data_IF_671944258194
#
_entry.id   IF_671944258194
#
_cell.length_a   1.000
_cell.length_b   1.000
_cell.length_c   1.000
_cell.angle_alpha   90.00
_cell.angle_beta   90.00
_cell.angle_gamma   90.00
#
_symmetry.space_group_name_H-M   'P 1'
#
loop_
_entity.id
_entity.type
_entity.pdbx_description
1 polymer ?
#
# COMPACT_ATOMS: atom_id res chain seq x y z
N UNK A 1 23.79 22.78 -3.85
CA UNK A 1 23.87 21.46 -4.01
C UNK A 1 25.31 21.14 -4.88
N UNK A 2 25.78 19.84 -3.96
CA UNK A 2 27.61 19.80 -4.12
C UNK A 2 27.76 19.53 -5.64
N UNK A 3 28.19 19.89 -6.51
CA UNK A 3 28.45 19.47 -8.30
C UNK A 3 29.62 18.11 -7.84
N UNK A 4 28.80 16.90 -8.03
CA UNK A 4 30.02 15.59 -8.05
C UNK A 4 30.60 15.30 -9.28
N UNK A 5 31.76 15.71 -9.15
CA UNK A 5 32.52 14.80 -10.20
C UNK A 5 31.83 13.89 -10.90
N UNK A 6 32.07 13.77 -12.64
CA UNK A 6 31.52 12.73 -13.45
C UNK A 6 32.57 11.55 -13.39
N UNK A 7 32.29 10.62 -12.82
CA UNK A 7 33.52 9.22 -12.66
C UNK A 7 33.02 8.52 -13.43
N UNK A 8 33.61 8.01 -14.98
CA UNK A 8 33.12 6.92 -15.82
C UNK A 8 34.02 5.55 -15.38
N UNK A 9 33.47 4.68 -15.26
CA UNK A 9 33.85 3.02 -15.28
C UNK A 9 33.66 2.39 -16.63
N UNK A 10 34.92 1.89 -16.96
CA UNK A 10 34.86 1.23 -18.08
C UNK A 10 35.65 -0.28 -17.85
N UNK A 11 34.51 -1.42 -18.36
CA UNK A 11 35.64 -2.75 -17.42
C UNK A 11 36.02 -3.49 -19.05
N UNK A 12 37.26 -3.65 -18.90
CA UNK A 12 37.65 -4.43 -20.48
C UNK A 12 37.62 -5.98 -19.95
N UNK A 13 38.21 -7.01 -21.29
CA UNK A 13 38.17 -8.04 -21.05
C UNK A 13 39.96 -8.47 -21.27
N UNK A 14 40.59 -9.66 -21.30
CA UNK A 14 41.92 -9.82 -21.81
C UNK A 14 42.67 -9.20 -22.62
N UNK A 15 41.64 -9.03 -23.54
CA UNK A 15 42.01 -8.02 -24.69
C UNK A 15 41.94 -6.76 -25.05
N UNK A 16 41.82 -5.92 -23.54
CA UNK A 16 41.12 -4.79 -23.63
C UNK A 16 39.98 -4.06 -24.14
N UNK A 17 39.14 -4.93 -24.61
CA UNK A 17 37.76 -4.52 -25.16
C UNK A 17 36.64 -4.45 -23.81
N UNK A 18 36.14 -3.25 -24.36
CA UNK A 18 34.95 -2.86 -23.44
C UNK A 18 33.84 -3.96 -23.13
N UNK A 19 33.44 -4.59 -22.21
CA UNK A 19 32.89 -4.92 -21.67
C UNK A 19 31.32 -4.67 -21.33
N UNK A 20 29.98 -4.99 -21.41
CA UNK A 20 29.41 -4.43 -20.87
C UNK A 20 28.96 -5.05 -19.27
N UNK A 21 28.48 -4.20 -17.91
CA UNK A 21 28.70 -4.65 -16.96
C UNK A 21 27.66 -5.63 -16.88
N UNK A 22 26.50 -4.78 -17.58
CA UNK A 22 24.97 -5.57 -17.60
C UNK A 22 25.02 -6.66 -19.05
N UNK A 23 24.82 -7.90 -18.68
CA UNK A 23 24.82 -8.40 -20.29
C UNK A 23 22.97 -8.54 -20.76
N UNK A 24 22.79 -9.19 -21.64
CA UNK A 24 21.33 -8.49 -22.28
C UNK A 24 20.11 -9.37 -21.77
N UNK A 25 20.29 -10.10 -20.64
CA UNK A 25 19.53 -10.35 -20.32
C UNK A 25 19.33 -9.76 -18.59
N UNK A 26 19.80 -8.63 -17.83
CA UNK A 26 20.49 -8.50 -16.93
C UNK A 26 21.04 -8.99 -16.28
N UNK A 27 22.05 -9.67 -16.84
CA UNK A 27 22.98 -10.55 -15.62
C UNK A 27 23.59 -10.22 -15.27
N UNK A 28 24.52 -9.57 -14.17
CA UNK A 28 25.50 -9.27 -13.53
C UNK A 28 27.02 -9.51 -14.25
N UNK A 29 28.07 -9.29 -14.79
CA UNK A 29 29.42 -9.26 -15.07
C UNK A 29 30.11 -9.15 -13.89
N UNK A 30 31.02 -10.23 -13.08
CA UNK A 30 31.92 -9.42 -11.98
C UNK A 30 31.54 -9.73 -10.60
N UNK A 31 32.38 -9.29 -9.83
CA UNK A 31 31.62 -8.93 -8.45
C UNK A 31 31.54 -7.49 -7.84
N UNK A 32 30.40 -6.99 -7.71
CA UNK A 32 29.94 -6.18 -7.06
C UNK A 32 29.69 -5.72 -5.65
N UNK A 33 29.97 -5.01 -4.80
CA UNK A 33 29.85 -4.21 -3.82
C UNK A 33 28.32 -4.16 -3.74
N UNK A 34 26.87 -5.31 -3.45
CA UNK A 34 25.72 -4.90 -3.63
C UNK A 34 25.24 -3.86 -2.39
N UNK A 35 25.51 -2.57 -2.60
CA UNK A 35 24.63 -2.20 -1.10
C UNK A 35 22.86 -2.32 -1.25
N UNK A 36 22.34 -3.17 -0.63
CA UNK A 36 20.76 -3.65 -0.94
C UNK A 36 20.45 -2.73 0.42
N UNK A 37 19.85 -1.94 0.58
CA UNK A 37 19.19 -1.53 1.83
C UNK A 37 17.94 -2.13 1.75
N UNK A 38 17.82 -2.87 3.40
CA UNK A 38 17.16 -3.85 3.77
C UNK A 38 16.13 -3.10 4.67
N UNK A 39 14.86 -3.36 4.46
CA UNK A 39 14.01 -2.61 5.47
C UNK A 39 14.20 -3.48 7.03
N UNK A 40 13.67 -3.30 8.13
CA UNK A 40 13.96 -4.00 9.43
C UNK A 40 13.63 -5.55 9.06
N UNK A 41 12.76 -5.91 8.13
CA UNK A 41 12.66 -7.40 8.44
C UNK A 41 13.98 -8.31 7.31
N UNK A 42 14.74 -7.41 6.77
CA UNK A 42 15.79 -8.08 5.64
C UNK A 42 15.56 -8.16 4.65
N UNK A 43 14.57 -7.34 4.03
CA UNK A 43 13.75 -7.50 2.71
C UNK A 43 13.91 -6.12 1.83
N UNK A 44 14.58 -6.17 0.44
CA UNK A 44 15.41 -5.36 -0.23
C UNK A 44 14.08 -4.37 -1.08
N UNK A 45 12.56 -5.23 -1.04
CA UNK A 45 11.70 -4.90 -2.24
C UNK A 45 11.13 -3.65 -1.79
N UNK A 46 11.04 -2.84 -0.78
CA UNK A 46 10.44 -1.51 -0.36
C UNK A 46 11.17 -0.61 -0.94
N UNK A 47 10.15 0.36 -2.22
CA UNK A 47 11.11 1.52 -2.50
C UNK A 47 10.22 2.36 -1.75
N UNK A 48 11.17 3.66 -1.43
CA UNK A 48 11.14 4.78 -0.86
C UNK A 48 9.28 4.94 -0.24
N UNK A 49 9.21 5.62 0.85
CA UNK A 49 7.82 5.94 1.15
C UNK A 49 7.95 7.69 1.15
N UNK A 50 7.41 8.27 0.16
CA UNK A 50 6.96 9.21 0.46
C UNK A 50 5.49 9.94 0.73
N UNK A 51 5.75 10.98 1.48
CA UNK A 51 4.58 11.31 1.96
C UNK A 51 4.34 12.72 0.91
N UNK A 52 3.51 12.16 0.00
CA UNK A 52 3.07 12.70 -1.06
C UNK A 52 1.47 13.55 -0.52
N UNK A 53 1.32 14.42 0.10
CA UNK A 53 0.11 15.54 0.03
C UNK A 53 -0.41 15.40 -1.14
N UNK A 54 -1.45 15.09 -1.78
CA UNK A 54 -2.37 14.48 -2.66
C UNK A 54 -2.65 15.85 -3.08
N UNK A 55 -2.74 17.07 -2.29
CA UNK A 55 -3.49 18.17 -2.56
C UNK A 55 -2.56 19.00 -3.03
N UNK A 56 -3.10 19.64 -4.06
CA UNK A 56 -3.15 20.73 -5.31
C UNK A 56 -2.99 20.72 -6.99
N UNK A 57 -3.38 19.62 -7.25
CA UNK A 57 -3.07 19.16 -8.67
C UNK A 57 -4.29 18.85 -9.48
N UNK A 58 -5.37 18.53 -8.66
CA UNK A 58 -6.62 17.76 -8.98
C UNK A 58 -7.78 19.32 -8.85
N UNK A 59 -9.09 18.89 -9.95
CA UNK A 59 -9.49 19.81 -9.94
C UNK A 59 -11.08 19.11 -8.85
N UNK A 60 -11.10 18.37 -8.64
CA UNK A 60 -12.09 17.54 -7.68
C UNK A 60 -11.28 16.60 -6.70
N UNK A 61 -11.59 16.67 -5.36
CA UNK A 61 -11.16 15.93 -4.28
C UNK A 61 -11.34 13.51 -5.34
N UNK A 62 -10.41 12.98 -4.68
CA UNK A 62 -10.45 11.65 -4.43
C UNK A 62 -11.84 11.24 -4.01
N UNK A 63 -12.24 9.86 -4.79
CA UNK A 63 -13.82 9.30 -3.54
C UNK A 63 -13.33 8.90 -2.46
N UNK A 64 -14.39 8.85 -1.45
CA UNK A 64 -13.90 8.51 -0.36
C UNK A 64 -13.48 6.83 -0.24
N UNK A 65 -14.05 6.02 -1.25
CA UNK A 65 -13.53 4.93 -1.37
C UNK A 65 -12.06 4.32 -2.04
N UNK A 66 -11.43 5.23 -2.92
CA UNK A 66 -10.36 5.32 -3.63
C UNK A 66 -9.13 5.42 -2.28
N UNK A 67 -9.61 6.42 -1.05
CA UNK A 67 -8.51 5.98 -0.05
C UNK A 67 -9.00 5.37 1.13
N UNK A 68 -10.18 4.99 1.27
CA UNK A 68 -10.52 4.16 2.65
C UNK A 68 -10.98 2.51 2.20
N UNK A 69 -11.11 2.23 0.69
CA UNK A 69 -11.11 0.43 0.60
C UNK A 69 -9.91 0.58 -0.48
N UNK A 70 -8.67 0.92 -0.20
CA UNK A 70 -7.46 0.87 -1.75
C UNK A 70 -6.23 0.14 -0.25
N UNK A 71 -5.86 -0.84 -0.55
CA UNK A 71 -4.93 -1.14 0.03
C UNK A 71 -3.59 -0.13 -0.65
N UNK A 72 -3.77 -0.19 -1.55
CA UNK A 72 -2.91 0.52 -2.05
C UNK A 72 -2.29 2.13 -1.49
N UNK A 73 -3.64 3.11 -1.14
CA UNK A 73 -3.75 3.91 -0.40
C UNK A 73 -3.05 3.94 0.90
N UNK A 74 -3.52 3.16 1.31
CA UNK A 74 -3.05 1.99 2.60
C UNK A 74 -1.31 2.01 2.94
N UNK A 75 -1.00 1.54 1.90
CA UNK A 75 0.74 1.51 1.62
C UNK A 75 0.94 0.03 2.06
N UNK A 76 -0.33 -0.97 1.79
CA UNK A 76 -0.08 -2.02 2.26
C UNK A 76 0.65 -2.81 0.77
N UNK A 77 -0.05 -2.15 -0.27
CA UNK A 77 0.58 -2.53 -1.64
C UNK A 77 -0.78 -2.89 -2.52
N UNK A 78 -0.57 -3.14 -3.41
CA UNK A 78 -1.63 -3.25 -4.46
C UNK A 78 -1.93 -5.25 -4.73
N UNK A 79 -3.16 -4.65 -4.65
CA UNK A 79 -4.19 -6.47 -4.20
C UNK A 79 -5.27 -6.02 -3.91
N UNK A 80 -6.26 -7.29 -3.30
CA UNK A 80 -6.99 -7.80 -3.17
C UNK A 80 -6.87 -7.69 -1.37
N UNK A 81 -7.80 -6.69 -0.62
CA UNK A 81 -7.76 -7.51 1.09
C UNK A 81 -8.32 -8.45 1.13
N UNK A 82 -7.47 -9.08 2.44
CA UNK A 82 -8.65 -9.87 3.14
C UNK A 82 -8.10 -9.75 4.40
N UNK A 83 -9.52 -9.79 5.18
CA UNK A 83 -9.50 -9.43 6.88
C UNK A 83 -10.43 -10.43 7.19
N UNK A 84 -9.27 -11.28 8.28
CA UNK A 84 -10.13 -12.29 9.09
C UNK A 84 -10.66 -11.63 9.49
N UNK A 85 -11.57 -12.72 10.60
CA UNK A 85 -13.04 -12.14 11.53
C UNK A 85 -12.11 -11.35 13.11
N UNK A 86 -10.98 -11.11 13.26
CA UNK A 86 -10.40 -10.65 13.98
C UNK A 86 -9.06 -9.67 13.65
N UNK A 87 -9.80 -8.19 13.05
CA UNK A 87 -8.85 -7.02 12.32
C UNK A 87 -7.34 -6.74 13.15
N UNK A 88 -6.88 -7.86 13.56
CA UNK A 88 -5.78 -7.48 14.43
C UNK A 88 -4.61 -7.90 13.45
N UNK A 89 -4.44 -7.60 12.16
CA UNK A 89 -3.24 -7.93 11.04
C UNK A 89 -2.31 -8.99 11.34
N UNK A 90 -2.84 -10.05 12.00
CA UNK A 90 -2.07 -11.56 12.30
C UNK A 90 -2.92 -12.21 11.27
N UNK A 91 -3.92 -12.52 10.68
CA UNK A 91 -5.23 -13.08 9.88
C UNK A 91 -5.67 -12.03 8.53
N UNK A 92 -5.35 -11.42 8.57
CA UNK A 92 -5.30 -9.92 7.36
C UNK A 92 -4.39 -10.02 6.64
N UNK A 93 -4.48 -9.79 5.24
CA UNK A 93 -3.80 -10.26 4.22
C UNK A 93 -3.44 -9.56 2.98
N UNK A 94 -3.06 -8.81 2.18
CA UNK A 94 -3.26 -8.29 0.60
C UNK A 94 -2.72 -9.47 -0.03
N UNK A 95 -3.86 -10.00 -0.43
CA UNK A 95 -3.71 -10.43 -1.90
C UNK A 95 -2.72 -9.92 -2.83
N UNK A 96 -1.53 -10.33 -3.17
CA UNK A 96 -1.07 -8.97 -4.49
C UNK A 96 -0.87 -8.82 -5.83
N UNK A 97 -1.47 -8.14 -6.23
CA UNK A 97 -1.25 -8.33 -7.66
C UNK A 97 -0.37 -8.69 -8.27
N UNK A 98 0.86 -7.99 -7.90
CA UNK A 98 2.53 -8.50 -8.54
C UNK A 98 2.92 -9.04 -7.46
N UNK A 99 3.24 -10.56 -7.70
CA UNK A 99 4.20 -11.26 -7.11
C UNK A 99 5.53 -11.80 -6.99
N UNK A 100 5.94 -10.82 -8.18
CA UNK A 100 7.67 -11.00 -8.33
C UNK A 100 8.06 -11.21 -7.28
N UNK A 101 8.77 -10.12 -6.13
CA UNK A 101 9.15 -10.41 -4.61
C UNK A 101 9.15 -11.52 -4.09
N UNK A 102 7.73 -12.23 -4.05
CA UNK A 102 7.88 -13.12 -3.24
C UNK A 102 8.07 -14.24 -3.70
N UNK A 103 7.77 -14.63 -5.38
CA UNK A 103 8.21 -15.50 -6.33
C UNK A 103 9.79 -15.65 -6.41
N UNK A 104 10.21 -14.32 -6.34
CA UNK A 104 11.99 -14.14 -5.88
C UNK A 104 12.64 -14.75 -4.55
N UNK A 105 11.80 -14.59 -3.46
CA UNK A 105 12.52 -14.38 -2.14
C UNK A 105 12.57 -13.65 -1.76
N UNK A 106 12.86 -12.33 -2.61
CA UNK A 106 13.25 -10.83 -2.00
C UNK A 106 12.77 -10.53 -1.13
N UNK A 107 10.90 -10.93 -0.86
CA UNK A 107 10.69 -10.08 -0.48
C UNK A 107 8.99 -10.90 0.55
N UNK A 108 8.48 -11.00 1.42
CA UNK A 108 6.99 -11.11 1.67
C UNK A 108 5.94 -10.58 1.26
N UNK A 109 6.22 -9.26 0.51
CA UNK A 109 4.71 -8.09 0.33
C UNK A 109 4.85 -8.07 -1.22
N UNK A 110 3.98 -7.27 -1.43
CA UNK A 110 4.20 -6.60 -2.91
C UNK A 110 5.05 -5.45 -2.78
N UNK A 111 5.82 -5.75 -3.92
CA UNK A 111 6.76 -4.53 -4.44
C UNK A 111 6.80 -3.36 -3.86
N UNK A 112 5.33 -2.68 -4.13
CA UNK A 112 5.23 -1.43 -3.67
C UNK A 112 4.50 -0.80 -2.08
N UNK A 113 4.84 -2.51 -1.19
CA UNK A 113 4.27 -2.17 -0.14
C UNK A 113 5.10 -1.33 1.10
N UNK A 114 4.50 -0.63 1.30
CA UNK A 114 5.08 0.45 2.60
C UNK A 114 5.04 -0.10 3.79
N UNK A 115 4.26 -0.48 4.24
CA UNK A 115 3.63 -0.90 5.88
C UNK A 115 2.95 -2.42 5.70
N UNK A 116 3.35 -3.44 6.82
CA UNK A 116 2.64 -4.79 6.41
C UNK A 116 1.00 -4.46 7.25
N UNK A 117 -0.49 -5.52 7.65
CA UNK A 117 -1.16 -5.08 8.38
C UNK A 117 -1.07 -4.94 9.72
N UNK A 118 0.14 -5.53 10.38
CA UNK A 118 0.45 -4.89 11.64
C UNK A 118 0.80 -3.71 12.28
N UNK A 119 1.11 -2.64 10.72
CA UNK A 119 1.70 -1.71 10.81
C UNK A 119 3.14 -0.85 11.19
N UNK A 120 3.81 -2.41 10.64
CA UNK A 120 5.16 -2.40 10.63
C UNK A 120 5.76 -1.66 9.52
N UNK A 121 6.90 -1.05 9.21
CA UNK A 121 7.31 0.00 8.24
C UNK A 121 7.65 -0.70 7.29
N UNK A 122 7.53 -1.11 6.68
CA UNK A 122 8.52 -1.87 4.81
C UNK A 122 10.00 -0.93 4.37
N UNK A 123 9.07 0.48 4.39
CA UNK A 123 9.41 1.18 3.77
C UNK A 123 9.65 2.86 4.57
N UNK A 124 11.13 3.37 4.78
CA UNK A 124 11.27 4.34 5.29
C UNK A 124 10.90 5.69 4.60
N UNK A 125 10.49 6.81 5.30
CA UNK A 125 10.91 8.25 4.18
C UNK A 125 12.01 9.15 4.71
N UNK A 126 11.84 9.57 3.98
CA UNK A 126 13.03 10.73 4.21
C UNK A 126 12.50 12.08 4.61
N UNK A 127 11.51 12.14 5.29
CA UNK A 127 10.39 13.34 6.03
C UNK A 127 10.51 13.33 7.08
N UNK A 128 11.15 14.18 7.53
CA UNK A 128 11.31 13.76 9.37
C UNK A 128 9.94 13.69 10.09
N UNK A 129 9.48 13.96 9.70
CA UNK A 129 7.91 13.71 10.91
C UNK A 129 6.82 12.85 9.99
N UNK A 130 7.38 12.43 8.77
CA UNK A 130 6.46 11.15 7.70
C UNK A 130 6.25 10.19 8.49
N UNK A 131 5.39 9.32 8.75
CA UNK A 131 5.42 7.96 9.03
C UNK A 131 4.65 7.09 8.21
N UNK A 132 4.28 5.66 7.99
CA UNK A 132 3.24 4.75 8.01
C UNK A 132 2.55 4.89 9.09
N UNK A 133 0.92 4.38 8.26
CA UNK A 133 0.26 3.72 9.38
C UNK A 133 0.62 3.18 10.43
N UNK A 134 0.05 2.73 11.71
CA UNK A 134 0.35 1.76 12.28
C UNK A 134 -1.20 0.73 12.03
N UNK A 135 -1.09 0.09 12.95
CA UNK A 135 -2.51 -1.08 13.17
C UNK A 135 -3.48 -0.54 13.32
N UNK A 136 -3.50 0.15 14.10
CA UNK A 136 -4.91 0.87 14.71
C UNK A 136 -5.82 2.22 13.70
N UNK A 137 -4.68 2.45 13.02
CA UNK A 137 -5.40 3.69 11.84
C UNK A 137 -5.46 2.47 10.41
N UNK A 138 -5.13 1.99 10.02
CA UNK A 138 -5.21 0.80 9.25
C UNK A 138 -6.76 0.16 9.45
N UNK A 139 -7.07 0.05 11.17
CA UNK A 139 -8.03 -0.56 10.84
C UNK A 139 -9.05 0.13 11.09
N UNK A 140 -9.07 1.41 11.80
CA UNK A 140 -10.19 2.51 11.65
C UNK A 140 -10.69 2.77 10.08
N UNK A 141 -9.68 2.85 9.61
CA UNK A 141 -9.68 3.96 8.41
C UNK A 141 -10.85 2.64 7.17
N UNK A 142 -10.22 1.39 7.84
CA UNK A 142 -11.24 -0.05 7.04
C UNK A 142 -12.62 -0.36 7.79
N UNK A 143 -12.29 0.03 8.85
CA UNK A 143 -13.85 0.10 9.42
C UNK A 143 -14.98 0.81 9.10
N UNK A 144 -14.49 1.85 8.49
CA UNK A 144 -15.19 3.59 7.97
C UNK A 144 -15.33 2.73 6.48
N UNK A 145 -14.48 2.10 6.08
CA UNK A 145 -14.62 1.93 4.70
C UNK A 145 -15.90 1.03 4.42
N UNK A 146 -16.00 0.11 5.54
CA UNK A 146 -17.37 -0.78 5.02
C UNK A 146 -18.74 0.56 4.60
N UNK A 147 -18.88 1.38 5.60
CA UNK A 147 -20.27 2.35 5.30
C UNK A 147 -20.07 3.51 4.57
N UNK A 148 -19.04 3.73 3.38
CA UNK A 148 -19.04 4.54 2.48
C UNK A 148 -19.78 4.27 1.55
N UNK A 149 -19.85 3.28 0.80
CA UNK A 149 -20.48 2.30 -0.30
C UNK A 149 -21.65 2.99 -0.28
N UNK A 150 -22.79 2.88 1.18
CA UNK A 150 -23.78 4.07 1.27
C UNK A 150 -23.88 4.63 1.87
N UNK A 151 -22.82 5.27 2.14
CA UNK A 151 -22.53 6.83 2.94
C UNK A 151 -21.70 7.54 2.14
N UNK A 152 -21.28 7.87 1.06
CA UNK A 152 -20.39 8.47 0.49
C UNK A 152 -20.44 10.03 0.55
N UNK A 153 -20.76 10.96 1.38
CA UNK A 153 -21.26 12.30 1.11
C UNK A 153 -20.73 12.87 2.63
N UNK A 154 -19.85 13.81 2.48
CA UNK A 154 -19.28 14.40 4.11
C UNK A 154 -20.29 14.66 4.84
N UNK A 155 -21.21 14.94 4.71
CA UNK A 155 -22.64 15.58 5.19
C UNK A 155 -23.40 14.33 5.62
N UNK A 156 -23.38 13.18 5.54
CA UNK A 156 -23.98 12.67 6.17
C UNK A 156 -24.51 12.04 7.85
N UNK A 157 -25.21 11.97 8.08
CA UNK A 157 -25.49 12.03 9.38
C UNK A 157 -24.75 11.27 10.09
N UNK A 158 -24.71 9.47 9.94
CA UNK A 158 -23.64 8.96 10.33
C UNK A 158 -21.89 9.21 10.64
N UNK A 159 -21.80 10.30 10.17
CA UNK A 159 -20.69 10.78 10.38
C UNK A 159 -20.57 11.81 11.86
N UNK A 160 -22.10 12.34 12.35
CA UNK A 160 -21.94 13.28 13.82
C UNK A 160 -21.38 12.26 14.85
N UNK A 161 -22.15 11.33 14.82
CA UNK A 161 -21.70 10.44 15.77
C UNK A 161 -21.23 9.03 15.70
N UNK A 162 -20.01 8.64 15.19
CA UNK A 162 -19.44 7.20 14.42
C UNK A 162 -20.21 6.06 15.56
N UNK A 163 -19.87 6.69 16.74
CA UNK A 163 -19.67 5.56 18.03
C UNK A 163 -21.28 5.41 18.09
N UNK A 164 -22.30 5.66 18.51
CA UNK A 164 -23.39 5.49 17.80
C UNK A 164 -24.28 5.18 16.36
N UNK A 165 -23.20 5.20 15.42
CA UNK A 165 -23.57 4.77 14.22
C UNK A 165 -23.14 3.14 13.78
N UNK A 166 -22.06 3.40 14.94
CA UNK A 166 -21.57 1.65 14.76
C UNK A 166 -22.25 0.68 15.62
N UNK A 167 -22.81 1.32 16.95
CA UNK A 167 -23.80 0.48 17.27
C UNK A 167 -25.23 0.09 16.68
N UNK A 168 -25.31 1.20 16.01
CA UNK A 168 -26.81 1.32 15.00
C UNK A 168 -26.37 0.24 13.72
N UNK A 169 -25.16 0.49 13.01
CA UNK A 169 -24.71 -1.00 12.18
C UNK A 169 -25.01 -2.56 12.73
N UNK A 170 -25.10 -2.61 13.86
CA UNK A 170 -24.54 -3.94 14.11
C UNK A 170 -25.81 -4.52 14.44
N UNK A 171 -27.24 -3.95 14.51
CA UNK A 171 -28.55 -3.96 15.04
C UNK A 171 -29.18 -4.95 13.72
N UNK A 172 -30.52 -5.35 14.06
CA UNK A 172 -31.14 -6.39 12.66
C UNK A 172 -31.60 -5.22 12.01
N UNK A 173 -31.97 -4.08 12.39
CA UNK A 173 -32.57 -3.26 11.56
C UNK A 173 -32.43 -2.53 10.36
N UNK A 174 -30.44 -2.16 11.04
CA UNK A 174 -29.88 -1.53 10.09
C UNK A 174 -29.26 -2.96 8.92
N UNK A 175 -29.56 -3.99 9.15
CA UNK A 175 -29.10 -4.95 8.39
C UNK A 175 -30.11 -5.13 7.50
N UNK A 176 -32.03 -5.31 7.87
CA UNK A 176 -32.81 -5.45 7.05
C UNK A 176 -32.78 -4.01 6.09
N UNK A 177 -32.16 -2.74 5.93
CA UNK A 177 -32.28 -1.86 5.61
C UNK A 177 -31.40 -2.03 4.35
N UNK A 178 -30.01 -2.68 4.69
CA UNK A 178 -28.80 -2.80 3.93
C UNK A 178 -29.47 -4.10 2.90
N UNK A 179 -29.86 -5.32 3.38
CA UNK A 179 -30.73 -6.02 2.53
C UNK A 179 -31.37 -5.55 1.65
N UNK A 180 -32.26 -4.69 2.08
CA UNK A 180 -33.61 -4.22 1.18
C UNK A 180 -32.48 -3.36 0.06
N UNK A 181 -31.61 -1.90 0.31
CA UNK A 181 -31.04 -1.46 -0.68
C UNK A 181 -30.22 -2.55 -1.73
N UNK A 182 -29.57 -3.67 -1.01
CA UNK A 182 -28.86 -4.14 -1.98
C UNK A 182 -29.96 -4.88 -2.92
N UNK A 183 -30.67 -5.79 -2.81
CA UNK A 183 -31.57 -6.82 -3.95
C UNK A 183 -32.28 -5.57 -4.42
N UNK A 184 -33.00 -3.89 -4.11
CA UNK A 184 -33.65 -3.53 -5.02
C UNK A 184 -32.66 -3.03 -6.55
N UNK A 185 -31.16 -2.72 -5.99
CA UNK A 185 -30.07 -2.65 -6.91
C UNK A 185 -29.71 -3.52 -7.76
N UNK A 186 -30.36 -5.13 -7.69
CA UNK A 186 -29.89 -6.50 -8.30
C UNK A 186 -31.42 -6.61 -8.97
N UNK A 187 -32.65 -5.67 -9.11
CA UNK A 187 -33.74 -5.62 -9.53
C UNK A 187 -33.09 -5.14 -10.81
N UNK A 188 -32.67 -3.87 -10.59
CA UNK A 188 -32.74 -2.22 -11.77
C UNK A 188 -31.83 -2.63 -12.65
N UNK A 189 -30.81 -3.74 -12.56
CA UNK A 189 -30.15 -4.19 -13.81
C UNK A 189 -30.27 -5.38 -14.55
#
# INVERSE_FOLDING_TARGET
>A
MLSQPKRHLTILDEKENPIPVLGKMGEKRGHYQQWAFTNPHGTSGSNLAYALNPHSIQKQARTCTSCHLSPKTLGLGEGDLQIGKNSTGKNDWVEPLNRSDIMRKASRFEPQAKVSMRGETLAGTHQPKARTFNQEEINRILRVGNCIPCHDNYGDPIYKDIEASYKFAGTLDHRRMREKILNVRQTSE
#
